data_IF_214047383406
#
_entry.id   IF_214047383406
#
_cell.length_a   1.000
_cell.length_b   1.000
_cell.length_c   1.000
_cell.angle_alpha   90.00
_cell.angle_beta   90.00
_cell.angle_gamma   90.00
#
_symmetry.space_group_name_H-M   'P 1'
#
loop_
_entity.id
_entity.type
_entity.pdbx_description
1 polymer ?
#
# COMPACT_ATOMS: atom_id res chain seq x y z
N UNK A 1 -9.20 38.75 -0.22
CA UNK A 1 -8.59 37.60 -0.57
C UNK A 1 -9.11 36.82 -0.74
N UNK A 2 -9.06 35.93 -1.83
CA UNK A 2 -9.41 34.72 -2.64
C UNK A 2 -8.27 33.84 -1.32
N UNK A 3 -9.05 33.57 -0.17
CA UNK A 3 -8.22 32.51 0.54
C UNK A 3 -9.00 31.73 1.58
N UNK A 4 -8.80 30.85 2.41
CA UNK A 4 -9.70 30.33 3.26
C UNK A 4 -9.13 30.21 4.59
N UNK A 5 -10.10 30.64 5.34
CA UNK A 5 -9.86 31.43 6.96
C UNK A 5 -9.35 29.92 7.54
N UNK A 6 -8.42 29.52 8.37
CA UNK A 6 -8.11 27.90 8.92
C UNK A 6 -8.30 27.93 10.54
N UNK A 7 -8.88 27.57 11.62
CA UNK A 7 -8.80 27.22 12.86
C UNK A 7 -8.04 26.24 12.81
N UNK A 8 -6.82 26.18 13.87
CA UNK A 8 -5.63 24.68 14.23
C UNK A 8 -6.39 24.52 14.91
N UNK A 9 -7.37 23.43 15.48
CA UNK A 9 -7.74 22.86 16.65
C UNK A 9 -6.91 21.31 17.28
N UNK A 10 -5.59 21.05 16.85
CA UNK A 10 -4.36 20.34 17.33
C UNK A 10 -3.37 20.37 16.45
N UNK A 11 -2.00 20.74 17.67
CA UNK A 11 -1.10 20.74 16.56
C UNK A 11 0.02 19.99 18.02
N UNK A 12 1.15 19.64 17.37
CA UNK A 12 2.53 19.36 18.84
C UNK A 12 2.64 20.51 19.23
N UNK A 13 3.16 20.03 21.34
CA UNK A 13 3.64 20.74 22.03
C UNK A 13 4.04 22.19 21.32
N UNK A 14 4.96 22.15 20.78
CA UNK A 14 6.10 23.27 20.47
C UNK A 14 5.50 23.69 18.70
N UNK A 15 4.43 23.43 18.62
CA UNK A 15 3.73 23.73 17.15
C UNK A 15 4.58 22.58 16.23
N UNK A 16 4.07 23.27 14.48
CA UNK A 16 4.25 22.56 13.43
C UNK A 16 4.47 23.29 12.22
N UNK A 17 5.35 23.55 11.50
CA UNK A 17 5.87 24.23 10.94
C UNK A 17 4.77 23.84 8.94
N UNK A 18 4.28 24.73 9.03
CA UNK A 18 3.58 24.61 7.50
C UNK A 18 3.95 24.72 6.27
N UNK A 19 4.35 23.77 5.37
CA UNK A 19 5.27 24.21 4.20
C UNK A 19 4.25 24.47 3.30
N UNK A 20 4.59 24.93 2.15
CA UNK A 20 3.89 25.30 0.90
C UNK A 20 3.81 23.62 0.40
N UNK A 21 2.91 23.70 -0.37
CA UNK A 21 2.39 22.52 -0.91
C UNK A 21 2.26 20.94 -0.14
N UNK A 22 1.80 21.43 1.14
CA UNK A 22 1.16 20.63 1.77
C UNK A 22 0.09 20.10 1.41
N UNK A 23 -0.15 18.43 1.07
CA UNK A 23 -1.63 18.04 0.83
C UNK A 23 -2.48 18.47 1.80
N UNK A 24 -3.96 18.63 1.98
CA UNK A 24 -4.96 18.76 3.09
C UNK A 24 -5.45 17.95 2.46
N UNK A 25 -6.07 16.81 3.61
CA UNK A 25 -6.97 16.40 3.31
C UNK A 25 -8.50 16.81 3.93
N UNK A 26 -9.74 16.10 3.47
CA UNK A 26 -11.05 16.41 4.01
C UNK A 26 -11.61 15.21 4.12
N UNK A 27 -11.43 14.23 4.87
CA UNK A 27 -12.17 12.98 5.01
C UNK A 27 -13.80 13.15 5.19
N UNK A 28 -14.54 14.28 5.77
CA UNK A 28 -15.68 14.61 6.04
C UNK A 28 -16.28 15.35 5.20
N UNK A 29 -15.84 15.32 3.77
CA UNK A 29 -16.66 16.40 2.69
C UNK A 29 -16.32 15.45 1.26
N UNK A 30 -17.13 15.46 0.68
CA UNK A 30 -17.48 15.02 -0.57
C UNK A 30 -16.85 15.86 -1.72
N UNK A 31 -15.57 16.21 -2.25
CA UNK A 31 -15.25 16.24 -3.53
C UNK A 31 -15.39 16.30 -4.64
N UNK A 32 -15.93 17.21 -5.39
CA UNK A 32 -16.04 16.47 -6.81
C UNK A 32 -15.08 16.81 -7.65
N UNK A 33 -13.62 16.54 -7.37
CA UNK A 33 -12.73 16.64 -8.22
C UNK A 33 -12.68 15.80 -9.23
N UNK A 34 -12.29 16.16 -10.75
CA UNK A 34 -12.12 14.91 -11.50
C UNK A 34 -11.01 13.85 -11.28
N UNK A 35 -11.53 12.51 -11.93
CA UNK A 35 -10.53 11.79 -11.65
C UNK A 35 -9.22 11.96 -12.05
N UNK A 36 -8.98 12.31 -13.33
CA UNK A 36 -7.62 13.13 -14.18
C UNK A 36 -7.79 14.87 -14.27
N UNK A 37 -6.79 15.09 -14.06
CA UNK A 37 -6.26 16.72 -14.19
C UNK A 37 -6.25 16.49 -15.04
N UNK A 38 -6.30 18.24 -15.90
CA UNK A 38 -5.77 18.26 -17.24
C UNK A 38 -4.09 17.67 -17.40
N UNK A 39 -3.49 17.96 -16.75
CA UNK A 39 -2.18 17.80 -16.59
C UNK A 39 -1.74 16.29 -16.52
N UNK A 40 -2.64 15.26 -15.46
CA UNK A 40 -2.29 13.81 -15.65
C UNK A 40 -2.62 13.40 -16.78
N UNK A 41 -3.80 13.57 -17.58
CA UNK A 41 -3.76 14.02 -19.45
C UNK A 41 -3.14 14.05 -20.12
N UNK A 42 -2.11 15.00 -20.30
CA UNK A 42 -0.77 15.63 -20.47
C UNK A 42 0.60 14.40 -20.30
N UNK A 43 0.30 13.96 -18.89
CA UNK A 43 1.31 12.79 -18.75
C UNK A 43 0.68 11.47 -19.20
N UNK A 44 -0.60 11.41 -19.62
CA UNK A 44 -0.64 9.75 -19.87
C UNK A 44 -0.03 9.37 -21.28
N UNK A 45 -0.32 10.73 -22.04
CA UNK A 45 0.45 10.56 -23.30
C UNK A 45 2.15 9.33 -23.89
N UNK A 46 2.75 10.59 -22.37
CA UNK A 46 4.06 9.81 -22.34
C UNK A 46 3.97 8.36 -21.15
N UNK A 47 2.85 8.26 -20.61
CA UNK A 47 2.90 6.78 -19.98
C UNK A 47 2.53 5.79 -20.66
N UNK A 48 1.15 6.24 -21.34
CA UNK A 48 0.78 5.01 -22.40
C UNK A 48 1.92 4.58 -23.62
N UNK A 49 2.75 5.31 -24.13
CA UNK A 49 3.84 4.85 -24.44
C UNK A 49 5.07 4.32 -23.93
N UNK A 50 5.31 4.29 -23.02
CA UNK A 50 6.78 4.13 -22.43
C UNK A 50 6.91 3.34 -21.04
N UNK A 51 5.51 3.17 -20.44
CA UNK A 51 5.47 2.12 -18.91
C UNK A 51 4.50 0.93 -18.84
N UNK A 52 4.91 0.33 -18.59
CA UNK A 52 4.20 -1.22 -18.26
C UNK A 52 3.47 -0.83 -17.51
N UNK A 53 2.95 -0.11 -16.40
CA UNK A 53 1.98 0.38 -15.32
C UNK A 53 1.78 1.90 -15.07
N UNK A 54 0.81 2.09 -14.82
CA UNK A 54 0.06 3.48 -14.81
C UNK A 54 -0.57 3.05 -13.12
N UNK A 55 -0.35 4.14 -12.12
CA UNK A 55 -0.99 4.02 -11.23
C UNK A 55 -2.16 5.54 -10.41
N UNK A 56 -2.97 4.58 -10.47
CA UNK A 56 -4.53 5.91 -10.51
C UNK A 56 -4.38 6.86 -9.14
N UNK A 57 -4.04 7.56 -8.52
CA UNK A 57 -4.14 8.42 -7.72
C UNK A 57 -5.58 8.77 -7.18
N UNK A 58 -6.41 8.33 -5.73
CA UNK A 58 -7.43 8.69 -5.15
C UNK A 58 -8.60 8.23 -6.31
N UNK A 59 -8.46 6.78 -6.74
CA UNK A 59 -9.29 6.32 -7.26
C UNK A 59 -10.45 6.19 -6.17
N UNK A 60 -11.61 7.12 -6.70
CA UNK A 60 -13.10 7.10 -5.85
C UNK A 60 -14.42 6.17 -6.05
N UNK A 61 -14.05 6.05 -7.26
CA UNK A 61 -15.34 5.29 -8.35
C UNK A 61 -15.14 4.03 -9.25
N UNK A 62 -16.17 3.35 -9.74
CA UNK A 62 -15.98 2.76 -11.20
C UNK A 62 -15.42 4.02 -12.09
N UNK A 63 -16.90 5.25 -12.11
CA UNK A 63 -16.55 5.96 -13.12
C UNK A 63 -14.94 6.67 -13.24
N UNK A 64 -14.72 6.77 -12.38
CA UNK A 64 -12.70 7.31 -12.47
C UNK A 64 -12.10 6.46 -12.73
N UNK A 65 -12.61 5.35 -12.61
CA UNK A 65 -11.15 3.99 -13.53
C UNK A 65 -12.00 3.59 -15.19
N UNK A 66 -13.18 4.12 -15.71
CA UNK A 66 -13.61 3.71 -17.00
C UNK A 66 -13.04 5.27 -17.56
N UNK A 67 -12.56 6.35 -17.23
CA UNK A 67 -12.63 7.66 -17.44
C UNK A 67 -10.96 7.13 -17.72
N UNK A 68 -9.70 7.02 -16.47
CA UNK A 68 -8.84 6.25 -17.12
C UNK A 68 -8.89 5.22 -18.20
N UNK A 69 -9.63 4.03 -18.34
CA UNK A 69 -9.55 3.36 -19.47
C UNK A 69 -9.54 3.71 -20.77
N UNK A 70 -10.65 4.79 -20.57
CA UNK A 70 -11.24 5.62 -22.42
C UNK A 70 -10.22 6.53 -22.40
N UNK A 71 -9.31 7.03 -21.79
CA UNK A 71 -8.08 7.76 -21.85
C UNK A 71 -6.80 7.27 -22.84
N UNK A 72 -6.28 6.34 -21.87
CA UNK A 72 -5.51 5.17 -22.71
C UNK A 72 -5.88 4.90 -23.54
N UNK A 73 -7.10 4.29 -24.10
CA UNK A 73 -7.84 3.36 -25.14
C UNK A 73 -7.23 4.80 -26.35
N UNK A 74 -7.94 6.18 -26.29
CA UNK A 74 -7.88 6.99 -27.09
C UNK A 74 -6.35 7.32 -27.57
N UNK A 75 -5.47 7.46 -26.48
CA UNK A 75 -4.28 7.49 -27.06
C UNK A 75 -3.32 6.18 -27.83
N UNK A 76 -3.83 5.50 -27.74
CA UNK A 76 -3.95 4.11 -28.45
C UNK A 76 -2.26 3.43 -28.91
N UNK A 77 -1.50 3.83 -28.36
CA UNK A 77 -0.04 3.41 -28.29
C UNK A 77 0.32 2.19 -27.55
N UNK A 78 -0.29 2.07 -26.37
CA UNK A 78 -0.26 0.67 -25.40
C UNK A 78 -1.28 0.82 -24.78
N UNK A 79 -0.83 -0.45 -23.97
CA UNK A 79 -2.13 -0.87 -22.69
C UNK A 79 -1.47 -1.00 -21.69
N UNK A 80 -0.58 -0.18 -20.79
CA UNK A 80 -0.49 -0.36 -19.43
C UNK A 80 -1.29 -1.18 -18.42
N UNK A 81 -0.72 -1.83 -17.46
CA UNK A 81 -1.40 -2.32 -16.38
C UNK A 81 -1.85 -0.95 -15.37
N UNK A 82 -3.09 -1.27 -15.17
CA UNK A 82 -3.91 -0.19 -14.00
C UNK A 82 -3.49 -0.44 -13.20
N UNK A 83 -2.92 0.23 -11.99
CA UNK A 83 -2.83 0.16 -10.51
C UNK A 83 -4.12 1.25 -9.73
N UNK A 84 -5.23 0.83 -9.21
CA UNK A 84 -6.06 1.82 -8.78
C UNK A 84 -4.92 1.97 -7.00
N UNK A 85 -5.26 3.21 -6.48
CA UNK A 85 -4.29 4.12 -4.93
C UNK A 85 -5.60 3.68 -4.84
N UNK A 86 -5.79 3.17 -3.21
CA UNK A 86 -6.53 3.26 -2.61
C UNK A 86 -5.95 4.23 -1.67
N UNK A 87 -6.63 5.41 -1.45
CA UNK A 87 -5.87 6.44 -0.66
C UNK A 87 -7.25 7.00 0.49
N UNK A 88 -8.59 6.80 0.34
CA UNK A 88 -9.83 7.35 0.91
C UNK A 88 -10.55 6.91 1.22
N UNK A 89 -11.17 6.70 1.84
CA UNK A 89 -12.64 6.37 2.48
C UNK A 89 -13.48 5.75 1.47
N UNK A 90 -14.02 6.66 0.67
CA UNK A 90 -14.63 6.59 -0.72
C UNK A 90 -13.97 5.32 -1.30
N UNK A 91 -12.65 5.54 -2.03
CA UNK A 91 -12.08 4.79 -2.45
C UNK A 91 -12.48 2.85 -2.27
N UNK A 92 -12.14 2.96 -0.65
CA UNK A 92 -12.30 1.74 0.27
C UNK A 92 -13.79 1.25 0.09
N UNK A 93 -14.83 1.95 0.00
CA UNK A 93 -16.05 1.05 -0.15
C UNK A 93 -16.32 1.33 -1.24
N UNK A 94 -15.90 1.69 -2.58
CA UNK A 94 -16.23 1.65 -3.86
C UNK A 94 -15.28 0.91 -4.46
N UNK A 95 -14.53 -0.22 -3.90
CA UNK A 95 -13.15 -1.28 -4.22
C UNK A 95 -14.49 -1.91 -5.46
N UNK A 96 -14.93 -2.98 -4.60
CA UNK A 96 -15.87 -3.79 -5.26
C UNK A 96 -16.05 -3.82 -6.80
N UNK A 97 -16.98 -2.30 -6.97
CA UNK A 97 -17.33 -1.60 -8.23
C UNK A 97 -16.20 -1.55 -9.07
N UNK A 98 -15.23 -0.87 -8.60
CA UNK A 98 -14.02 -0.55 -9.14
C UNK A 98 -13.00 -1.59 -9.63
N UNK A 99 -12.56 -3.17 -8.66
CA UNK A 99 -12.28 -4.13 -9.32
C UNK A 99 -12.80 -4.68 -10.49
N UNK A 100 -14.33 -4.85 -10.84
CA UNK A 100 -15.15 -4.96 -11.69
C UNK A 100 -14.60 -4.41 -13.05
N UNK A 101 -14.60 -3.04 -13.09
CA UNK A 101 -14.41 -2.37 -14.15
C UNK A 101 -12.68 -2.20 -14.40
N UNK A 102 -12.03 -2.07 -13.34
CA UNK A 102 -10.23 -2.42 -13.97
C UNK A 102 -10.09 -3.99 -14.52
N UNK A 103 -11.35 -4.83 -14.28
CA UNK A 103 -11.00 -6.08 -14.80
C UNK A 103 -11.35 -6.07 -16.15
N UNK A 104 -11.72 -5.04 -16.87
CA UNK A 104 -12.10 -4.55 -18.13
C UNK A 104 -10.72 -4.55 -18.90
N UNK A 105 -9.58 -4.00 -18.55
CA UNK A 105 -7.88 -3.29 -18.86
C UNK A 105 -7.23 -5.13 -18.96
N UNK A 106 -5.92 -4.77 -19.46
CA UNK A 106 -5.71 -5.96 -19.87
C UNK A 106 -4.85 -6.49 -18.42
N UNK A 107 -4.82 -5.90 -17.51
CA UNK A 107 -4.28 -6.11 -16.58
C UNK A 107 -4.46 -5.04 -15.33
N UNK A 108 -4.91 -5.36 -14.18
CA UNK A 108 -4.87 -4.55 -13.11
C UNK A 108 -4.14 -5.12 -12.18
N UNK A 109 -3.86 -4.18 -11.16
CA UNK A 109 -3.74 -4.47 -9.63
C UNK A 109 -4.29 -3.17 -8.87
N UNK A 110 -4.21 -3.65 -7.20
CA UNK A 110 -4.53 -2.32 -6.12
C UNK A 110 -3.48 -2.11 -5.51
N UNK A 111 -2.97 -0.89 -5.28
CA UNK A 111 -2.24 -0.56 -4.17
C UNK A 111 -2.98 0.11 -2.78
N UNK A 112 -2.85 -0.58 -1.68
CA UNK A 112 -2.72 0.05 -0.36
C UNK A 112 -1.79 0.95 0.37
N UNK A 113 -2.20 2.09 -0.19
CA UNK A 113 -2.16 4.01 -0.42
C UNK A 113 -2.04 4.13 1.87
N UNK A 114 -1.55 3.45 2.18
CA UNK A 114 -1.37 3.58 3.96
C UNK A 114 -1.39 4.71 4.18
N UNK A 115 -0.72 5.33 3.57
CA UNK A 115 -0.38 7.23 4.00
C UNK A 115 -1.68 7.99 4.11
N UNK A 116 -1.97 8.64 3.17
CA UNK A 116 -3.28 9.11 2.59
C UNK A 116 -4.68 8.28 3.77
N UNK A 117 -4.48 7.11 3.44
CA UNK A 117 -5.73 6.22 3.82
C UNK A 117 -5.95 6.25 5.50
N UNK A 118 -4.67 6.27 6.22
CA UNK A 118 -4.78 6.50 7.67
C UNK A 118 -5.42 7.91 8.08
N UNK A 119 -5.49 8.75 7.35
CA UNK A 119 -5.36 9.76 7.23
C UNK A 119 -7.10 10.40 7.60
N UNK A 120 -7.49 9.77 6.18
CA UNK A 120 -8.59 9.63 5.87
C UNK A 120 -10.22 8.48 6.57
N UNK A 121 -9.61 7.45 6.61
CA UNK A 121 -10.18 6.33 7.91
C UNK A 121 -10.07 6.48 9.07
N UNK A 122 -9.08 7.12 9.70
CA UNK A 122 -8.49 6.98 10.95
C UNK A 122 -7.89 5.84 11.18
N UNK A 123 -6.48 6.64 12.29
CA UNK A 123 -5.54 5.08 12.37
C UNK A 123 -6.01 3.78 13.17
N UNK A 124 -7.38 3.94 13.99
CA UNK A 124 -7.29 3.12 14.71
C UNK A 124 -7.80 1.62 13.56
N UNK A 125 -8.44 2.20 12.76
CA UNK A 125 -9.02 1.38 11.48
C UNK A 125 -8.37 1.09 10.57
N UNK A 126 -6.82 1.13 10.66
CA UNK A 126 -6.09 1.31 9.49
C UNK A 126 -5.86 -0.41 9.66
N UNK A 127 -5.43 -1.15 10.48
CA UNK A 127 -5.47 -2.31 10.63
C UNK A 127 -6.30 -3.44 9.93
N UNK A 128 -7.89 -2.80 10.20
CA UNK A 128 -8.94 -3.84 9.43
C UNK A 128 -9.07 -3.78 8.29
N UNK A 129 -8.89 -1.95 8.01
CA UNK A 129 -8.79 -2.16 6.47
C UNK A 129 -7.93 -2.20 5.35
N UNK A 130 -6.95 -2.66 5.58
CA UNK A 130 -5.84 -3.18 4.78
C UNK A 130 -5.94 -4.61 4.84
N UNK A 131 -7.09 -5.53 5.97
CA UNK A 131 -6.84 -6.61 5.32
C UNK A 131 -8.20 -6.76 4.68
N UNK A 132 -8.95 -6.03 4.48
CA UNK A 132 -10.50 -6.20 4.18
C UNK A 132 -10.33 -5.71 2.70
N UNK A 133 -8.79 -5.02 2.43
CA UNK A 133 -8.67 -5.06 0.54
C UNK A 133 -8.14 -5.94 0.09
N UNK A 134 -6.98 -6.38 1.26
CA UNK A 134 -6.47 -7.71 0.44
C UNK A 134 -7.37 -8.63 0.31
N UNK A 135 -8.29 -9.05 1.22
CA UNK A 135 -9.71 -10.08 0.82
C UNK A 135 -10.55 -9.91 -0.52
N UNK A 136 -10.58 -8.49 -0.55
CA UNK A 136 -11.55 -7.89 -1.94
C UNK A 136 -10.30 -8.54 -3.29
N UNK A 137 -9.29 -8.51 -2.82
CA UNK A 137 -8.43 -8.68 -4.03
C UNK A 137 -7.94 -10.01 -4.22
N UNK A 138 -7.63 -10.80 -2.94
CA UNK A 138 -7.33 -11.99 -3.50
C UNK A 138 -8.83 -12.72 -3.55
N UNK A 139 -9.96 -12.54 -3.57
CA UNK A 139 -10.95 -13.34 -4.30
C UNK A 139 -11.43 -13.02 -5.36
N UNK A 140 -10.90 -11.43 -5.87
CA UNK A 140 -10.69 -10.91 -7.43
C UNK A 140 -10.00 -11.87 -8.09
N UNK A 141 -9.10 -12.52 -7.50
CA UNK A 141 -7.64 -12.48 -8.28
C UNK A 141 -6.70 -11.27 -8.30
N UNK A 142 -6.91 -10.67 -7.88
CA UNK A 142 -6.18 -9.19 -8.78
C UNK A 142 -4.92 -8.92 -7.42
N UNK A 143 -3.77 -8.29 -7.91
CA UNK A 143 -2.67 -8.25 -7.24
C UNK A 143 -2.37 -7.16 -6.48
N UNK A 144 -2.14 -6.86 -5.06
CA UNK A 144 -2.27 -6.14 -4.02
C UNK A 144 -0.34 -5.70 -3.93
N UNK A 145 -0.33 -4.33 -3.74
CA UNK A 145 1.06 -3.76 -3.64
C UNK A 145 0.92 -3.06 -2.11
N UNK A 146 2.03 -3.52 -1.07
CA UNK A 146 1.47 -2.95 -0.14
C UNK A 146 2.62 -1.51 0.51
N UNK A 147 1.95 -0.88 0.44
CA UNK A 147 2.86 0.49 0.04
C UNK A 147 2.52 1.67 1.34
N UNK A 148 3.64 2.54 1.24
CA UNK A 148 3.69 3.81 2.16
C UNK A 148 4.27 3.09 3.20
N UNK A 149 5.53 4.21 3.69
CA UNK A 149 5.85 3.54 5.42
C UNK A 149 6.58 2.09 5.50
N UNK A 150 6.84 1.32 4.80
CA UNK A 150 7.74 0.18 5.17
C UNK A 150 8.98 0.63 4.87
N UNK A 151 9.30 0.17 5.92
CA UNK A 151 10.91 0.64 6.13
C UNK A 151 11.85 1.68 5.96
N UNK A 152 10.24 2.72 6.36
CA UNK A 152 10.65 4.77 6.22
C UNK A 152 11.86 5.23 6.66
N UNK A 153 12.19 4.86 8.28
CA UNK A 153 13.32 5.03 8.95
C UNK A 153 14.63 4.31 8.99
N UNK A 154 14.65 3.49 8.14
CA UNK A 154 15.56 2.67 7.89
C UNK A 154 15.81 3.23 6.37
N UNK A 155 14.90 3.13 5.56
CA UNK A 155 15.20 3.57 4.62
C UNK A 155 16.05 5.45 3.85
N UNK A 156 15.09 5.85 5.65
CA UNK A 156 15.70 7.71 5.65
C UNK A 156 17.56 7.83 6.49
N UNK A 157 17.33 7.07 7.65
CA UNK A 157 18.08 7.28 8.58
C UNK A 157 19.03 5.62 8.38
N UNK A 158 18.95 5.03 7.74
CA UNK A 158 19.90 3.76 8.09
C UNK A 158 19.64 2.87 9.28
N UNK A 159 18.42 2.99 10.38
CA UNK A 159 18.32 2.43 11.29
C UNK A 159 16.84 2.07 11.05
N UNK A 160 16.06 0.82 11.06
CA UNK A 160 14.64 0.33 11.49
C UNK A 160 14.00 0.56 12.91
N UNK A 161 12.56 0.84 12.91
CA UNK A 161 12.48 0.63 14.54
C UNK A 161 11.81 -0.91 14.09
N UNK A 162 11.23 -1.18 15.81
CA UNK A 162 10.88 -2.60 16.00
C UNK A 162 8.97 -2.61 14.87
N UNK A 163 8.57 -1.95 14.69
CA UNK A 163 7.03 -1.77 14.40
C UNK A 163 7.67 -2.14 12.88
N UNK A 164 8.31 -1.12 11.98
CA UNK A 164 8.53 -1.56 10.73
C UNK A 164 9.00 -2.78 10.34
N UNK A 165 9.94 -3.69 11.05
CA UNK A 165 10.22 -4.37 11.15
C UNK A 165 8.96 -5.90 11.27
N UNK A 166 8.02 -5.74 11.61
CA UNK A 166 7.02 -6.51 12.11
C UNK A 166 5.93 -6.05 10.62
N UNK A 167 5.77 -5.04 10.34
CA UNK A 167 5.06 -3.94 9.19
C UNK A 167 5.46 -4.73 8.04
N UNK A 168 7.23 -4.81 7.61
CA UNK A 168 7.37 -5.55 6.10
C UNK A 168 7.27 -7.13 6.24
N UNK A 169 7.16 -7.75 7.82
CA UNK A 169 6.59 -9.31 7.79
C UNK A 169 5.43 -9.29 7.06
N UNK A 170 4.43 -8.38 7.68
CA UNK A 170 3.22 -8.45 7.32
C UNK A 170 2.88 -8.25 5.71
N UNK A 171 3.99 -7.36 4.93
CA UNK A 171 3.57 -6.90 3.74
C UNK A 171 3.77 -8.44 2.69
N UNK A 172 4.33 -9.43 2.89
CA UNK A 172 4.31 -10.99 2.57
C UNK A 172 2.98 -11.18 1.97
N UNK A 173 1.59 -10.69 3.03
CA UNK A 173 0.25 -11.07 2.30
C UNK A 173 0.32 -10.56 1.36
N UNK A 174 0.78 -9.58 0.61
CA UNK A 174 0.48 -8.84 -0.42
C UNK A 174 1.59 -9.57 -1.84
N UNK A 175 0.72 -9.59 -2.89
CA UNK A 175 2.14 -10.08 -4.17
C UNK A 175 3.54 -8.84 -4.13
N UNK A 176 3.12 -7.53 -3.67
CA UNK A 176 4.15 -6.84 -3.38
C UNK A 176 4.28 -6.01 -2.55
N UNK A 177 5.57 -5.16 -1.99
CA UNK A 177 5.73 -4.34 -1.15
C UNK A 177 6.73 -3.48 -2.01
N UNK A 178 5.99 -1.80 -1.83
CA UNK A 178 6.71 -0.85 -1.89
C UNK A 178 7.64 0.06 -0.89
N UNK A 179 8.84 0.28 -1.39
CA UNK A 179 9.42 0.85 -0.56
C UNK A 179 9.94 2.44 -1.34
N UNK A 180 9.57 3.21 -0.33
CA UNK A 180 9.90 4.80 -0.47
C UNK A 180 11.23 5.45 -0.58
N UNK A 181 11.52 6.67 -0.88
CA UNK A 181 13.10 7.13 -1.58
C UNK A 181 13.46 6.93 -0.03
N UNK A 182 14.86 7.03 -0.03
CA UNK A 182 15.87 7.56 1.48
C UNK A 182 16.96 7.41 0.89
N UNK A 183 17.97 8.09 1.55
CA UNK A 183 19.76 8.18 1.37
C UNK A 183 20.43 5.86 1.60
N UNK A 184 19.63 5.40 2.48
CA UNK A 184 19.76 4.26 2.26
C UNK A 184 18.81 3.14 1.88
N UNK A 185 18.38 3.58 0.83
CA UNK A 185 17.54 2.40 -0.48
C UNK A 185 17.58 1.28 -0.06
N UNK A 186 19.27 1.44 -0.64
CA UNK A 186 19.54 -0.08 -0.81
C UNK A 186 20.08 -0.89 0.51
N UNK A 187 19.72 -0.48 1.49
CA UNK A 187 19.98 -1.27 2.63
C UNK A 187 18.55 -1.31 3.00
N UNK A 188 17.56 -0.56 2.91
CA UNK A 188 16.30 -0.69 3.30
C UNK A 188 15.78 -2.03 1.90
N UNK A 189 16.04 -2.36 1.10
CA UNK A 189 16.01 -3.29 0.08
C UNK A 189 16.42 -4.86 0.14
N UNK A 190 17.82 -5.02 0.41
CA UNK A 190 18.32 -6.06 1.27
C UNK A 190 17.92 -6.32 2.75
N UNK A 191 17.24 -5.65 3.84
CA UNK A 191 16.54 -5.91 4.90
C UNK A 191 15.56 -6.45 4.88
N UNK A 192 14.87 -5.97 3.77
CA UNK A 192 13.32 -6.54 3.43
C UNK A 192 13.49 -7.97 2.65
N UNK A 193 14.11 -8.28 1.82
CA UNK A 193 14.37 -8.85 1.12
C UNK A 193 14.81 -10.31 2.29
N UNK A 194 15.35 -10.07 3.04
CA UNK A 194 16.60 -10.66 4.38
C UNK A 194 14.88 -11.67 5.57
N UNK A 195 14.26 -10.54 5.44
CA UNK A 195 12.74 -10.69 6.33
C UNK A 195 12.29 -11.10 5.44
N UNK A 196 12.16 -11.23 4.65
CA UNK A 196 10.72 -12.07 3.25
C UNK A 196 11.06 -13.57 2.98
N UNK A 197 12.60 -13.17 3.15
CA UNK A 197 13.09 -15.07 2.79
C UNK A 197 12.96 -15.30 4.08
N UNK A 198 13.29 -14.95 5.33
CA UNK A 198 13.21 -15.63 6.42
C UNK A 198 11.43 -16.16 6.75
N UNK A 199 10.65 -15.06 6.31
CA UNK A 199 9.25 -15.42 6.67
C UNK A 199 8.52 -16.13 5.64
N UNK A 200 9.26 -16.42 4.52
CA UNK A 200 8.62 -17.32 3.21
C UNK A 200 8.20 -18.53 3.79
N UNK A 201 8.80 -19.55 4.62
CA UNK A 201 8.50 -20.51 5.39
C UNK A 201 7.62 -20.83 5.99
N UNK A 202 7.11 -19.68 7.23
CA UNK A 202 6.41 -19.29 7.96
C UNK A 202 4.88 -18.98 7.77
N UNK A 203 4.83 -18.33 6.74
CA UNK A 203 3.63 -18.20 5.70
C UNK A 203 3.41 -17.83 4.84
N UNK A 204 2.27 -17.91 3.99
CA UNK A 204 1.94 -18.56 2.28
C UNK A 204 0.91 -17.25 2.38
N UNK A 205 0.96 -15.81 1.58
CA UNK A 205 -0.40 -14.69 1.90
C UNK A 205 -0.71 -14.84 3.35
N UNK A 206 -1.95 -15.55 3.13
CA UNK A 206 -2.54 -15.28 4.54
C UNK A 206 -2.65 -16.46 5.48
N UNK A 207 -2.24 -17.70 4.71
CA UNK A 207 -2.18 -18.63 5.42
C UNK A 207 -0.73 -19.14 5.89
N UNK A 208 -1.21 -19.49 7.50
CA UNK A 208 0.28 -19.89 8.40
C UNK A 208 0.64 -21.25 7.74
N UNK A 209 1.86 -21.61 7.38
CA UNK A 209 2.79 -22.59 7.06
C UNK A 209 3.21 -23.66 8.61
N UNK A 210 2.79 -24.48 8.68
CA UNK A 210 3.33 -25.23 10.12
C UNK A 210 4.64 -26.09 9.75
N UNK A 211 5.55 -24.99 9.91
CA UNK A 211 7.18 -25.60 9.34
C UNK A 211 7.61 -26.16 10.89
N UNK A 212 8.91 -26.40 10.81
CA UNK A 212 9.47 -27.15 11.29
C UNK A 212 10.16 -26.07 12.29
N UNK A 213 10.17 -26.07 13.76
CA UNK A 213 10.96 -24.86 14.16
C UNK A 213 12.19 -24.85 14.34
N UNK A 214 13.46 -23.91 14.33
CA UNK A 214 14.74 -24.14 14.54
C UNK A 214 15.13 -24.11 16.12
N UNK A 215 13.86 -23.77 17.00
CA UNK A 215 14.76 -23.87 18.36
C UNK A 215 13.68 -25.38 18.51
N UNK A 216 13.20 -25.80 18.31
CA UNK A 216 13.04 -27.35 18.11
C UNK A 216 14.02 -28.22 18.25
N UNK A 217 15.16 -27.78 17.57
CA UNK A 217 16.33 -28.51 17.48
C UNK A 217 17.27 -28.15 18.59
N UNK A 218 17.46 -27.48 19.21
CA UNK A 218 18.32 -26.76 20.16
C UNK A 218 17.50 -27.38 21.86
N UNK A 219 16.60 -28.18 21.96
CA UNK A 219 16.04 -28.48 22.52
C UNK A 219 16.29 -30.25 22.70
N UNK A 220 17.70 -30.45 23.29
CA UNK A 220 18.47 -31.94 24.17
C UNK A 220 17.43 -32.30 24.86
N UNK A 221 16.20 -32.96 24.55
CA UNK A 221 15.84 -33.89 25.80
C UNK A 221 16.97 -35.26 26.27
N UNK A 222 17.82 -34.57 27.16
CA UNK A 222 18.42 -36.05 27.73
C UNK A 222 17.25 -36.56 28.99
N UNK A 223 16.68 -37.57 27.74
CA UNK A 223 15.81 -38.73 29.26
C UNK A 223 17.10 -38.97 30.12
N UNK A 224 17.25 -38.74 31.30
CA UNK A 224 17.66 -39.27 32.38
C UNK A 224 17.24 -40.58 32.13
N UNK A 225 18.16 -41.73 32.06
CA UNK A 225 17.68 -43.28 32.32
C UNK A 225 16.46 -43.79 33.45
N UNK A 226 16.03 -43.78 33.59
CA UNK A 226 15.04 -44.36 35.10
C UNK A 226 15.97 -45.41 35.58
N UNK A 227 16.28 -44.59 36.87
CA UNK A 227 16.77 -45.83 38.07
C UNK A 227 15.98 -46.96 38.08
N UNK A 228 15.88 -48.01 37.48
CA UNK A 228 15.48 -49.27 37.85
C UNK A 228 15.67 -49.65 39.15
N UNK A 229 15.28 -49.72 40.79
CA UNK A 229 15.26 -50.21 41.67
C UNK A 229 15.16 -51.76 41.41
#
# INVERSE_FOLDING_TARGET
SEGLLVRITYARPNGTKLRCDKGINFPDTQLHLPALSALDKTYLVFIVEHADIVAMSFANSSEDVRELNAEIRRIGKGSPGVVLKIETKRGFESLPEMLLEAMHASSCGVMIARGDLAVECGYQRMAEIQEEILWACEAAHVPVIWATQVLETLARDGIPTRAEITDAAMGQRAECIMLNKGSYILKALNYLDDILQRMATHQEKKRPQMRKLKLAGTFNFTIRPEQKS
#
